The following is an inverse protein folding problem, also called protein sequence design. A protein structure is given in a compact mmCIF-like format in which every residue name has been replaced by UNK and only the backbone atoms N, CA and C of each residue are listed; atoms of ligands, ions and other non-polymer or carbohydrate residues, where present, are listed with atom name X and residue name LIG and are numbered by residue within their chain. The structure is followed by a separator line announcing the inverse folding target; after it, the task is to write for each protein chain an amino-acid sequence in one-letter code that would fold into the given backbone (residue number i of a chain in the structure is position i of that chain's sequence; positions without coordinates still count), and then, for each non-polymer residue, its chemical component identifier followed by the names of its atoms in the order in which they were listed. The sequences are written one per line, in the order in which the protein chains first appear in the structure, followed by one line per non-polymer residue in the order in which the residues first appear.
data_IF_093776357079
#
_entry.id   IF_093776357079
#
_cell.length_a   1.000
_cell.length_b   1.000
_cell.length_c   1.000
_cell.angle_alpha   90.00
_cell.angle_beta   90.00
_cell.angle_gamma   90.00
#
_symmetry.space_group_name_H-M   'P 1'
#
loop_
_entity.id
_entity.type
_entity.pdbx_description
1 polymer ?
#
# COMPACT_ATOMS: atom_id res chain seq x y z
N UNK A 1 10.75 -22.55 0.39
CA UNK A 1 10.95 -23.06 -1.12
C UNK A 1 10.06 -23.11 -2.25
N UNK A 2 9.81 -22.16 -2.92
CA UNK A 2 8.55 -22.25 -3.66
C UNK A 2 8.53 -23.32 -5.03
N UNK A 3 7.74 -24.31 -4.85
CA UNK A 3 7.77 -25.38 -5.88
C UNK A 3 7.17 -25.16 -7.05
N UNK A 4 7.31 -25.33 -8.28
CA UNK A 4 6.44 -24.98 -9.46
C UNK A 4 5.88 -25.93 -9.79
N UNK A 5 4.35 -25.46 -9.90
CA UNK A 5 3.03 -26.47 -10.39
C UNK A 5 3.43 -27.49 -11.22
N UNK A 6 3.11 -28.73 -11.09
CA UNK A 6 3.26 -29.69 -11.64
C UNK A 6 2.10 -30.48 -12.59
N UNK A 7 2.44 -29.42 -13.87
CA UNK A 7 1.88 -29.54 -15.01
C UNK A 7 3.29 -29.07 -16.14
N UNK A 8 3.98 -30.55 -16.45
CA UNK A 8 4.73 -30.85 -17.18
C UNK A 8 5.21 -30.00 -18.16
N UNK A 9 5.86 -28.81 -18.50
CA UNK A 9 7.16 -28.30 -18.90
C UNK A 9 7.46 -27.40 -18.20
N UNK A 10 8.99 -28.27 -17.90
CA UNK A 10 10.30 -27.03 -17.29
C UNK A 10 10.16 -26.07 -18.22
N UNK A 11 10.27 -24.82 -17.52
CA UNK A 11 10.40 -23.10 -17.65
C UNK A 11 9.46 -22.82 -18.79
N UNK A 12 8.53 -23.11 -18.78
CA UNK A 12 6.74 -22.45 -19.29
C UNK A 12 5.79 -22.44 -18.44
N UNK A 13 6.62 -22.00 -17.11
CA UNK A 13 5.12 -21.83 -16.12
C UNK A 13 5.41 -20.45 -15.75
N UNK A 14 4.13 -19.40 -16.33
CA UNK A 14 3.70 -18.34 -15.59
C UNK A 14 3.20 -18.34 -14.24
N UNK A 15 3.11 -19.81 -13.55
CA UNK A 15 2.80 -19.40 -11.84
C UNK A 15 4.02 -20.10 -11.03
N UNK A 16 3.59 -19.48 -9.78
CA UNK A 16 4.42 -19.72 -8.53
C UNK A 16 3.58 -20.25 -7.28
N UNK A 17 3.95 -20.93 -6.57
CA UNK A 17 2.91 -21.45 -5.09
C UNK A 17 3.75 -21.31 -4.10
N UNK A 18 3.56 -20.52 -2.49
CA UNK A 18 4.82 -20.93 -1.34
C UNK A 18 3.59 -21.51 -0.82
N UNK A 19 4.55 -22.36 0.00
CA UNK A 19 3.70 -23.41 0.78
C UNK A 19 4.44 -23.25 2.46
N UNK A 20 3.55 -23.26 2.94
CA UNK A 20 4.02 -23.54 4.65
C UNK A 20 4.74 -25.31 4.53
N UNK A 21 5.58 -24.81 5.89
CA UNK A 21 6.43 -26.68 5.89
C UNK A 21 4.95 -27.54 6.32
N UNK A 22 3.81 -27.16 6.41
CA UNK A 22 2.72 -27.91 6.75
C UNK A 22 2.39 -28.42 5.61
N UNK A 23 2.26 -28.23 3.93
CA UNK A 23 1.81 -28.28 2.73
C UNK A 23 1.07 -27.40 2.66
N UNK A 24 0.44 -26.04 3.26
CA UNK A 24 -0.29 -25.18 3.26
C UNK A 24 -0.26 -24.40 2.56
N UNK A 25 -0.84 -23.45 1.34
CA UNK A 25 -0.51 -22.65 0.23
C UNK A 25 -0.63 -21.41 1.28
N UNK A 26 0.46 -20.50 1.28
CA UNK A 26 0.69 -19.22 1.73
C UNK A 26 0.21 -17.96 0.55
N UNK A 27 0.87 -18.18 -0.51
CA UNK A 27 0.95 -17.61 -1.89
C UNK A 27 0.52 -17.89 -2.75
N UNK A 28 -0.12 -17.73 -3.46
CA UNK A 28 -0.41 -18.46 -5.19
C UNK A 28 -0.55 -17.13 -5.95
N UNK A 29 0.48 -17.19 -7.26
CA UNK A 29 0.61 -16.19 -7.91
C UNK A 29 1.04 -16.92 -9.58
N UNK A 30 0.50 -15.81 -10.43
CA UNK A 30 0.87 -15.75 -11.71
C UNK A 30 1.58 -14.40 -12.31
N UNK A 31 2.29 -14.57 -13.62
CA UNK A 31 2.64 -13.48 -14.25
C UNK A 31 2.14 -13.13 -15.78
N UNK A 32 0.64 -13.81 -15.65
CA UNK A 32 -0.21 -13.31 -16.47
C UNK A 32 -0.73 -14.56 -17.25
N UNK A 33 -1.74 -14.49 -17.87
CA UNK A 33 -2.11 -15.68 -18.19
C UNK A 33 -1.94 -15.79 -19.73
N UNK A 34 -1.00 -16.46 -19.78
CA UNK A 34 -0.90 -17.00 -21.07
C UNK A 34 -0.21 -16.00 -21.80
N UNK A 35 0.90 -15.27 -21.88
CA UNK A 35 1.82 -14.82 -23.01
C UNK A 35 2.84 -15.60 -23.43
N UNK A 36 2.85 -15.70 -24.60
CA UNK A 36 3.49 -17.30 -25.20
C UNK A 36 5.19 -17.24 -25.21
N UNK A 37 5.33 -16.04 -24.08
CA UNK A 37 7.05 -15.90 -24.12
C UNK A 37 7.35 -15.43 -22.38
N UNK A 38 6.49 -15.57 -21.31
CA UNK A 38 6.88 -15.46 -20.33
C UNK A 38 7.38 -16.66 -19.36
N UNK A 39 8.98 -17.08 -19.08
CA UNK A 39 9.27 -18.25 -18.62
C UNK A 39 9.93 -17.78 -17.27
N UNK A 40 9.51 -18.31 -16.58
CA UNK A 40 10.34 -17.96 -14.73
C UNK A 40 10.72 -19.29 -14.61
N UNK A 41 11.88 -19.12 -14.41
CA UNK A 41 13.35 -20.11 -13.81
C UNK A 41 13.22 -20.47 -12.40
N UNK A 42 12.74 -19.44 -11.71
CA UNK A 42 12.77 -19.39 -10.15
C UNK A 42 11.72 -18.25 -9.54
N UNK A 43 11.32 -18.35 -8.54
CA UNK A 43 10.18 -17.50 -7.73
C UNK A 43 11.01 -17.48 -6.47
N UNK A 44 11.51 -16.40 -5.87
CA UNK A 44 11.98 -16.08 -4.38
C UNK A 44 11.26 -15.11 -3.59
N UNK A 45 10.69 -15.47 -3.01
CA UNK A 45 10.28 -14.04 -1.77
C UNK A 45 11.30 -14.02 -0.56
N UNK A 46 12.10 -12.50 -0.71
CA UNK A 46 12.56 -11.71 0.17
C UNK A 46 11.92 -10.92 1.34
N UNK A 47 11.71 -10.98 2.59
CA UNK A 47 11.80 -9.02 3.16
C UNK A 47 12.00 -8.75 2.48
N UNK A 48 11.62 -7.78 2.80
CA UNK A 48 12.18 -6.16 1.78
C UNK A 48 11.24 -5.20 2.58
N UNK A 49 12.14 -4.34 2.76
CA UNK A 49 11.99 -2.65 3.21
C UNK A 49 11.93 -2.04 2.08
N UNK A 50 11.16 -1.15 1.48
CA UNK A 50 10.63 -0.31 1.15
C UNK A 50 10.97 1.39 1.61
N UNK A 51 11.83 2.45 1.24
CA UNK A 51 11.89 3.30 1.71
C UNK A 51 11.51 4.36 0.25
N UNK A 52 10.64 4.83 0.19
CA UNK A 52 10.81 6.01 -1.18
C UNK A 52 10.98 6.97 -1.32
N UNK A 53 11.88 7.72 -2.51
CA UNK A 53 12.66 9.30 -2.06
C UNK A 53 11.50 10.21 -2.30
N UNK A 54 10.42 9.91 -2.44
CA UNK A 54 8.94 10.71 -3.05
C UNK A 54 7.95 10.72 -2.18
N UNK A 55 6.96 11.89 -1.99
CA UNK A 55 6.23 11.75 -0.75
C UNK A 55 4.60 10.95 -1.32
N UNK A 56 4.48 11.04 -0.10
CA UNK A 56 2.54 10.32 -0.27
C UNK A 56 2.06 10.92 -1.30
N UNK A 57 0.96 10.56 -2.26
CA UNK A 57 -0.06 11.18 -3.05
C UNK A 57 -1.29 11.24 -2.08
N UNK A 58 -1.97 12.31 -2.43
CA UNK A 58 -2.93 12.74 -1.51
C UNK A 58 -3.99 13.18 -2.23
N UNK A 59 -5.65 12.74 -2.10
CA UNK A 59 -6.12 13.94 -3.00
C UNK A 59 -7.59 13.61 -2.23
N UNK A 60 -8.24 14.96 -1.92
CA UNK A 60 -9.65 15.24 -0.96
C UNK A 60 -11.17 14.99 -2.29
N UNK A 61 -11.94 14.00 -2.34
CA UNK A 61 -13.45 14.19 -3.33
C UNK A 61 -14.23 14.62 -2.19
N UNK A 62 -15.21 15.40 -2.42
CA UNK A 62 -16.74 15.58 -1.54
C UNK A 62 -17.59 14.60 -2.24
N UNK A 63 -18.32 13.96 -1.93
CA UNK A 63 -19.52 13.44 -2.11
C UNK A 63 -20.24 13.08 -1.15
N UNK A 64 -21.82 13.57 -1.25
CA UNK A 64 -23.07 13.02 -0.45
C UNK A 64 -22.53 13.85 0.94
N UNK A 65 -22.27 15.16 0.88
CA UNK A 65 -21.71 15.76 1.98
C UNK A 65 -20.38 15.17 3.17
N UNK A 66 -20.02 14.17 2.91
CA UNK A 66 -18.78 13.45 3.34
C UNK A 66 -17.44 13.78 2.65
N UNK A 67 -16.61 14.25 2.91
CA UNK A 67 -14.86 14.68 2.50
C UNK A 67 -14.96 12.93 2.53
N UNK A 68 -13.91 12.62 1.98
CA UNK A 68 -12.80 11.69 1.69
C UNK A 68 -11.42 12.29 1.16
N UNK A 69 -10.34 11.79 2.34
CA UNK A 69 -9.19 12.21 1.65
C UNK A 69 -8.90 10.18 0.86
N UNK A 70 -8.06 10.66 0.16
CA UNK A 70 -7.40 9.13 -0.86
C UNK A 70 -6.26 9.37 -0.52
N UNK A 71 -5.14 8.24 0.20
CA UNK A 71 -3.99 8.64 0.53
C UNK A 71 -3.09 7.48 -0.30
N UNK A 72 -2.27 7.47 -1.31
CA UNK A 72 -1.26 6.33 -1.72
C UNK A 72 0.37 6.84 -1.17
N UNK A 73 1.48 5.80 -0.72
CA UNK A 73 2.49 6.23 -1.01
C UNK A 73 2.95 4.62 -1.56
N UNK A 74 3.72 4.29 -3.40
CA UNK A 74 4.03 3.37 -3.62
C UNK A 74 5.13 2.70 -3.05
N UNK A 75 5.54 1.68 -3.03
CA UNK A 75 6.45 1.40 -2.50
C UNK A 75 7.58 1.71 -1.05
N UNK A 76 6.13 2.60 0.17
CA UNK A 76 6.69 2.57 1.37
C UNK A 76 5.89 1.18 1.95
N UNK A 77 7.13 0.12 2.90
CA UNK A 77 6.35 -0.66 3.48
C UNK A 77 6.08 -0.49 4.62
N UNK A 78 6.59 0.61 5.64
CA UNK A 78 6.68 0.70 6.45
C UNK A 78 5.28 1.54 7.22
N UNK A 79 4.69 1.98 6.02
CA UNK A 79 3.39 2.82 6.81
C UNK A 79 2.56 1.86 7.32
N UNK A 80 2.04 1.94 8.64
CA UNK A 80 1.26 1.35 9.72
C UNK A 80 -0.03 1.98 9.51
N UNK A 81 -0.04 3.49 9.63
CA UNK A 81 -1.07 4.11 9.95
C UNK A 81 -0.74 5.48 9.17
N UNK A 82 -2.36 5.93 8.53
CA UNK A 82 -2.62 7.35 8.80
C UNK A 82 -3.31 8.00 9.09
N UNK A 83 -2.98 9.57 9.13
CA UNK A 83 -3.48 10.65 10.20
C UNK A 83 -3.57 11.52 8.84
N UNK A 84 -4.61 12.39 9.18
CA UNK A 84 -5.26 13.80 8.95
C UNK A 84 -5.17 14.57 9.70
N UNK A 85 -4.40 15.84 9.07
CA UNK A 85 -4.38 17.06 10.10
C UNK A 85 -5.09 17.77 9.23
N UNK A 86 -5.89 18.49 10.21
CA UNK A 86 -6.76 19.99 9.53
C UNK A 86 -6.52 20.97 9.82
N UNK A 87 -6.51 22.08 9.62
CA UNK A 87 -6.97 23.26 10.05
C UNK A 87 -6.61 24.56 8.86
N UNK A 88 -6.71 25.97 9.76
CA UNK A 88 -6.92 26.70 8.81
C UNK A 88 -6.28 27.34 7.90
N UNK A 89 -4.57 27.10 8.28
CA UNK A 89 -3.31 26.91 7.49
C UNK A 89 -2.08 25.64 7.93
N UNK A 90 -1.26 26.40 7.33
CA UNK A 90 -0.34 24.80 7.78
C UNK A 90 0.39 25.23 8.61
N UNK A 91 0.27 26.05 9.55
CA UNK A 91 1.13 26.53 10.88
C UNK A 91 0.12 25.97 11.84
N UNK A 92 -1.20 25.92 11.93
CA UNK A 92 -2.46 25.61 12.80
C UNK A 92 -3.08 24.35 12.58
N UNK A 93 -2.12 23.03 12.49
CA UNK A 93 -3.06 21.92 12.03
C UNK A 93 -3.23 21.03 13.55
N UNK A 94 -4.44 20.59 13.34
CA UNK A 94 -4.60 19.55 14.14
C UNK A 94 -5.22 18.08 13.60
N UNK A 95 -5.39 16.91 14.52
CA UNK A 95 -5.90 15.86 14.00
C UNK A 95 -7.08 15.98 13.84
N UNK A 96 -8.05 15.08 12.75
CA UNK A 96 -8.87 15.12 12.09
C UNK A 96 -9.69 14.06 11.94
N UNK A 97 -8.77 12.88 12.07
CA UNK A 97 -8.93 11.57 11.47
C UNK A 97 -7.08 10.86 11.50
N UNK A 98 -7.52 9.43 12.03
CA UNK A 98 -6.53 8.65 11.53
C UNK A 98 -7.07 7.15 11.68
N UNK A 99 -6.71 6.15 10.80
CA UNK A 99 -6.87 5.23 10.29
C UNK A 99 -5.64 4.36 9.78
N UNK A 100 -5.90 3.09 10.07
CA UNK A 100 -4.97 1.91 9.57
C UNK A 100 -4.65 1.99 7.98
N UNK A 101 -3.26 1.61 7.10
CA UNK A 101 -2.78 1.53 6.07
C UNK A 101 -4.00 0.37 5.70
N UNK A 102 -4.72 0.33 4.58
CA UNK A 102 -5.27 -0.45 3.64
C UNK A 102 -5.33 -0.40 2.06
N UNK A 103 -4.40 -1.52 1.78
CA UNK A 103 -4.23 -1.68 0.23
C UNK A 103 -3.44 -0.87 0.06
N UNK A 104 -3.66 -0.82 -1.50
CA UNK A 104 -2.46 0.01 -1.88
C UNK A 104 -2.38 1.82 -1.80
N UNK A 105 -4.28 2.41 -2.01
CA UNK A 105 -4.85 3.65 -1.45
C UNK A 105 -5.50 2.75 -0.32
N UNK A 106 -5.48 3.98 0.46
CA UNK A 106 -6.71 4.01 1.80
C UNK A 106 -7.58 5.28 1.74
N UNK A 107 -8.55 4.96 1.75
CA UNK A 107 -9.79 6.11 1.55
C UNK A 107 -10.23 6.34 3.45
N UNK A 108 -9.80 7.67 3.70
CA UNK A 108 -10.29 8.62 4.69
C UNK A 108 -11.38 9.08 4.84
N UNK A 109 -12.63 8.79 5.30
CA UNK A 109 -13.71 9.74 5.76
C UNK A 109 -13.18 11.16 6.54
N UNK A 110 -13.17 12.23 6.41
CA UNK A 110 -13.32 12.74 7.21
C UNK A 110 -14.29 14.03 7.67
N UNK A 111 -14.74 14.24 8.36
CA UNK A 111 -15.51 15.00 9.15
C UNK A 111 -15.17 16.68 9.98
N UNK A 112 -14.45 17.02 9.01
CA UNK A 112 -13.75 18.85 8.99
C UNK A 112 -14.35 19.86 8.04
N UNK A 113 -14.16 21.08 8.78
CA UNK A 113 -14.30 22.44 7.64
C UNK A 113 -12.66 22.79 7.72
N UNK A 114 -11.86 22.12 7.69
CA UNK A 114 -10.84 22.58 7.72
C UNK A 114 -10.29 22.89 6.07
N UNK A 115 -9.75 24.23 6.19
CA UNK A 115 -9.39 24.47 4.47
C UNK A 115 -8.25 23.73 4.11
N UNK A 116 -7.34 23.83 5.15
CA UNK A 116 -6.22 23.37 4.69
C UNK A 116 -5.66 22.08 5.51
N UNK A 117 -5.16 20.62 4.15
CA UNK A 117 -5.41 19.21 5.26
C UNK A 117 -4.41 18.85 4.37
N UNK A 118 -3.30 18.10 5.69
CA UNK A 118 -2.61 17.22 5.50
C UNK A 118 -2.60 15.73 5.64
N UNK A 119 -2.29 14.59 4.84
CA UNK A 119 -1.61 13.56 5.21
C UNK A 119 -0.13 13.26 5.98
N UNK A 120 -0.46 12.12 7.19
CA UNK A 120 1.18 12.42 7.61
C UNK A 120 1.12 10.91 7.75
N UNK A 121 1.99 10.17 7.44
CA UNK A 121 2.78 8.81 7.04
C UNK A 121 2.76 7.90 8.68
N UNK A 122 2.79 6.96 9.32
CA UNK A 122 3.24 6.72 10.14
C UNK A 122 3.41 5.03 10.36
N UNK A 123 4.65 4.78 10.91
CA UNK A 123 5.10 3.45 11.10
C UNK A 123 4.33 2.66 12.05
N UNK A 124 4.47 1.87 12.67
CA UNK A 124 3.87 0.64 13.66
C UNK A 124 4.39 1.12 15.18
N UNK A 125 5.35 1.99 15.21
CA UNK A 125 5.89 2.85 16.25
C UNK A 125 5.17 4.05 16.30
N UNK A 126 4.18 4.77 15.63
CA UNK A 126 3.81 5.81 16.03
C UNK A 126 5.01 6.72 15.23
N UNK A 127 6.52 6.32 14.55
CA UNK A 127 7.38 7.72 14.38
C UNK A 127 6.36 7.96 12.65
N UNK A 128 6.57 9.44 12.43
CA UNK A 128 6.56 10.03 11.21
C UNK A 128 7.56 9.63 10.03
N UNK A 129 7.01 8.97 9.27
CA UNK A 129 7.91 8.67 7.92
C UNK A 129 7.92 9.81 7.08
N UNK A 130 6.79 10.04 7.01
CA UNK A 130 6.83 11.32 5.48
C UNK A 130 5.05 12.01 5.75
N UNK A 131 5.12 13.41 5.26
CA UNK A 131 3.87 14.83 5.21
C UNK A 131 3.85 14.63 3.97
N UNK A 132 2.48 15.09 3.60
CA UNK A 132 1.80 15.93 2.20
C UNK A 132 0.87 16.48 2.30
N UNK A 133 0.64 17.46 1.53
CA UNK A 133 -0.57 18.09 1.48
C UNK A 133 -1.12 17.51 0.59
N UNK A 134 -2.87 17.63 1.13
CA UNK A 134 -4.23 16.95 0.52
C UNK A 134 -4.36 17.82 -0.85
N UNK A 135 -4.87 17.25 -1.79
CA UNK A 135 -4.81 17.84 -3.38
C UNK A 135 -6.32 18.17 -3.25
#
# INVERSE_FOLDING_TARGET
MCAPSAAGRWAQNAYFTEYSAAGRVLLDGSFGDAAPNIDSYRAFRFPWVGTPTTKPAAVASLSGGVRTVYVSWNGATQVALWEVLGGPDAGHLAPVASVPKSGFETAIPVRTSARTLVVVARDAKGTVLARAAVR
#
